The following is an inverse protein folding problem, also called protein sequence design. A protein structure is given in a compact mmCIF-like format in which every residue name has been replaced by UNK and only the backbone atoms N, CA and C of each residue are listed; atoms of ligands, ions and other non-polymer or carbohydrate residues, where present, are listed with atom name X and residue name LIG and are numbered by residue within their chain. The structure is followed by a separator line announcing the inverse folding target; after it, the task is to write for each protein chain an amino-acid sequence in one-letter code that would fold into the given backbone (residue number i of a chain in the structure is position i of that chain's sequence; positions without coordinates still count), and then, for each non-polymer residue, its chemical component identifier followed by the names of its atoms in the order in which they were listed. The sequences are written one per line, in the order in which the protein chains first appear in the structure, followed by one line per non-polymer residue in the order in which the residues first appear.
data_IF_951061617692
#
_entry.id   IF_951061617692
#
_cell.length_a   1.000
_cell.length_b   1.000
_cell.length_c   1.000
_cell.angle_alpha   90.00
_cell.angle_beta   90.00
_cell.angle_gamma   90.00
#
_symmetry.space_group_name_H-M   'P 1'
#
loop_
_entity.id
_entity.type
_entity.pdbx_description
1 polymer ?
#
# COMPACT_ATOMS: atom_id res chain seq x y z
N UNK A 1 80.20 27.05 17.35
CA UNK A 1 79.62 27.95 17.03
C UNK A 1 79.56 27.95 15.47
N UNK A 2 78.66 27.83 14.99
CA UNK A 2 77.42 27.87 15.02
C UNK A 2 76.00 26.77 14.52
N UNK A 3 75.07 25.99 15.23
CA UNK A 3 74.13 25.38 14.85
C UNK A 3 73.06 25.72 13.73
N UNK A 4 72.99 25.32 12.40
CA UNK A 4 72.06 26.28 11.85
C UNK A 4 70.78 25.56 11.85
N UNK A 5 69.91 25.27 12.57
CA UNK A 5 68.84 24.22 12.41
C UNK A 5 67.49 24.77 11.87
N UNK A 6 67.31 23.92 10.79
CA UNK A 6 65.83 23.72 10.18
C UNK A 6 65.25 23.20 10.31
N UNK A 7 64.15 24.18 10.88
CA UNK A 7 63.06 24.08 12.02
C UNK A 7 61.82 23.82 10.48
N UNK A 8 61.33 22.52 10.30
CA UNK A 8 60.24 22.43 9.50
C UNK A 8 59.13 22.72 10.65
N UNK A 9 58.33 24.04 9.88
CA UNK A 9 57.23 24.36 10.04
C UNK A 9 56.63 23.31 9.51
N UNK A 10 55.48 22.52 10.13
CA UNK A 10 54.37 21.38 9.77
C UNK A 10 53.15 22.49 9.89
N UNK A 11 52.75 23.10 8.82
CA UNK A 11 51.32 24.05 9.07
C UNK A 11 49.83 22.85 9.12
N UNK A 12 50.33 22.70 10.35
CA UNK A 12 48.71 22.04 11.14
C UNK A 12 47.61 22.82 10.24
N UNK A 13 47.06 22.52 9.02
CA UNK A 13 45.97 23.51 9.08
C UNK A 13 44.61 22.73 9.98
N UNK A 14 43.97 23.69 10.44
CA UNK A 14 42.90 22.73 10.86
C UNK A 14 42.00 22.48 10.03
N UNK A 15 42.03 20.95 10.22
CA UNK A 15 40.70 20.70 9.48
C UNK A 15 39.25 21.43 10.02
N UNK A 16 38.82 22.28 9.25
CA UNK A 16 37.27 23.06 9.39
C UNK A 16 36.60 21.40 9.17
N UNK A 17 36.60 20.31 10.06
CA UNK A 17 34.98 19.67 9.84
C UNK A 17 33.71 19.93 9.57
N UNK A 18 33.77 20.18 7.84
CA UNK A 18 31.97 21.21 8.10
C UNK A 18 31.58 19.81 8.65
N UNK A 19 30.74 20.30 10.26
CA UNK A 19 29.89 19.52 10.73
C UNK A 19 28.79 19.73 9.89
N UNK A 20 28.74 18.46 8.67
CA UNK A 20 27.26 18.62 7.94
C UNK A 20 26.60 18.36 8.92
N UNK A 21 25.10 18.99 8.92
CA UNK A 21 24.55 18.69 10.06
C UNK A 21 23.21 17.25 9.77
N UNK A 22 24.12 16.20 10.40
CA UNK A 22 23.30 14.81 10.42
C UNK A 22 21.76 15.44 10.59
N UNK A 23 21.24 15.35 10.06
CA UNK A 23 19.46 15.75 10.34
C UNK A 23 18.82 15.07 10.47
N UNK A 24 19.24 14.62 12.08
CA UNK A 24 18.16 13.72 12.78
C UNK A 24 17.32 14.00 13.28
N UNK A 25 16.04 14.48 12.29
CA UNK A 25 14.97 15.06 12.60
C UNK A 25 14.08 15.49 11.70
N UNK A 26 13.26 14.33 11.39
CA UNK A 26 11.95 14.59 10.94
C UNK A 26 11.32 15.70 11.52
N UNK A 27 11.97 16.72 10.83
CA UNK A 27 10.80 18.42 11.03
C UNK A 27 9.37 17.90 10.10
N UNK A 28 8.55 18.12 10.91
CA UNK A 28 7.44 17.80 10.20
C UNK A 28 7.26 18.60 9.23
N UNK A 29 6.32 17.50 7.91
CA UNK A 29 6.36 18.45 6.84
C UNK A 29 4.85 19.14 7.08
N UNK A 30 4.66 20.38 6.72
CA UNK A 30 3.40 21.02 6.94
C UNK A 30 2.45 20.59 6.58
N UNK A 31 2.52 20.22 5.22
CA UNK A 31 1.46 19.72 4.39
C UNK A 31 0.98 17.83 4.16
N UNK A 32 1.54 17.08 5.79
CA UNK A 32 1.27 16.72 6.26
C UNK A 32 0.64 16.40 7.31
N UNK A 33 -0.70 16.30 7.74
CA UNK A 33 -1.50 15.82 9.19
C UNK A 33 -1.45 14.22 9.24
N UNK A 34 -0.59 14.35 10.62
CA UNK A 34 -1.06 12.74 11.17
C UNK A 34 -2.35 12.60 11.26
N UNK A 35 -2.84 11.42 11.19
CA UNK A 35 -4.51 10.73 11.28
C UNK A 35 -4.69 9.55 11.81
N UNK A 36 -5.91 9.61 12.77
CA UNK A 36 -6.11 8.22 13.35
C UNK A 36 -7.60 7.80 12.80
N UNK A 37 -7.68 6.83 12.20
CA UNK A 37 -9.28 6.51 12.25
C UNK A 37 -9.72 5.17 12.39
N UNK A 38 -10.17 4.79 13.19
CA UNK A 38 -10.99 3.55 13.39
C UNK A 38 -12.51 3.46 13.13
N UNK A 39 -13.08 3.94 11.88
CA UNK A 39 -14.48 3.64 11.21
C UNK A 39 -15.49 3.53 12.20
N UNK A 40 -15.16 3.65 13.50
CA UNK A 40 -16.47 3.86 13.98
C UNK A 40 -17.84 5.12 14.21
N UNK A 41 -17.22 5.87 13.51
CA UNK A 41 -17.78 6.91 13.35
C UNK A 41 -18.60 7.30 11.79
N UNK A 42 -19.82 7.81 11.33
CA UNK A 42 -20.41 7.97 10.29
C UNK A 42 -19.15 8.71 9.61
N UNK A 43 -19.18 10.02 9.66
CA UNK A 43 -17.75 11.22 9.59
C UNK A 43 -16.44 10.65 9.20
N UNK A 44 -16.38 9.04 9.44
CA UNK A 44 -15.11 8.44 8.81
C UNK A 44 -14.59 7.93 7.56
N UNK A 45 -16.30 7.82 6.89
CA UNK A 45 -16.22 7.58 5.48
C UNK A 45 -17.86 8.27 4.94
N UNK A 46 -17.70 8.40 4.16
CA UNK A 46 -18.48 9.31 2.63
C UNK A 46 -18.09 7.88 1.60
N UNK A 47 -19.42 8.15 0.51
CA UNK A 47 -19.63 7.13 -0.22
C UNK A 47 -19.81 8.66 -1.84
N UNK A 48 -18.95 8.30 -3.07
CA UNK A 48 -19.08 9.03 -3.87
C UNK A 48 -19.85 9.71 -4.31
N UNK A 49 -21.50 9.01 -3.96
CA UNK A 49 -22.55 9.28 -4.83
C UNK A 49 -23.21 10.36 -3.29
N UNK A 50 -22.55 10.23 -2.23
CA UNK A 50 -23.53 11.47 -1.39
C UNK A 50 -23.17 12.85 -1.65
N UNK A 51 -24.24 13.74 -1.56
CA UNK A 51 -24.04 15.30 -1.18
C UNK A 51 -22.64 16.09 -1.56
N UNK A 52 -21.80 15.30 -0.13
CA UNK A 52 -20.59 16.17 -0.59
C UNK A 52 -19.81 15.32 0.05
N UNK A 53 -19.38 14.59 -1.10
CA UNK A 53 -18.47 13.13 -1.28
C UNK A 53 -17.01 13.00 -0.35
N UNK A 54 -16.66 14.49 -0.42
CA UNK A 54 -15.16 14.74 0.12
C UNK A 54 -15.15 15.37 1.48
N UNK A 55 -16.12 15.12 2.80
CA UNK A 55 -15.97 15.78 3.52
C UNK A 55 -15.24 14.64 4.60
N UNK A 56 -15.34 13.38 4.46
CA UNK A 56 -14.58 12.69 4.97
C UNK A 56 -13.64 12.47 4.62
N UNK A 57 -12.23 11.84 5.81
CA UNK A 57 -11.33 11.42 5.22
C UNK A 57 -11.05 10.06 4.60
N UNK A 58 -12.05 9.60 4.30
CA UNK A 58 -11.96 8.30 3.54
C UNK A 58 -13.40 8.40 2.25
N UNK A 59 -13.12 8.36 1.10
CA UNK A 59 -14.39 7.54 -0.07
C UNK A 59 -14.19 6.78 -0.37
N UNK A 60 -15.59 5.69 -0.05
CA UNK A 60 -15.68 4.73 -1.05
C UNK A 60 -16.32 5.40 -2.22
N UNK A 61 -15.84 4.48 -3.54
CA UNK A 61 -16.08 4.41 -4.84
C UNK A 61 -17.03 3.86 -5.66
N UNK A 62 -16.81 2.32 -4.31
CA UNK A 62 -17.78 1.08 -4.74
C UNK A 62 -19.45 1.29 -4.49
N UNK A 63 -20.33 0.65 -4.81
CA UNK A 63 -21.64 0.41 -4.23
C UNK A 63 -22.21 0.82 -2.16
N UNK A 64 -22.72 1.33 -2.16
CA UNK A 64 -23.15 1.59 -0.66
C UNK A 64 -22.61 0.01 -0.30
N UNK A 65 -23.04 -0.61 -0.65
CA UNK A 65 -23.15 -2.19 0.21
C UNK A 65 -21.78 -3.13 -0.11
N UNK A 66 -20.83 -2.34 -0.82
CA UNK A 66 -19.25 -2.65 -0.95
C UNK A 66 -18.79 -2.17 0.52
N UNK A 67 -18.87 -0.88 0.68
CA UNK A 67 -18.07 -0.36 1.93
C UNK A 67 -19.27 0.13 2.87
N UNK A 68 -19.40 -0.95 3.78
CA UNK A 68 -19.84 -0.44 5.17
C UNK A 68 -18.80 -0.46 6.68
N UNK A 69 -19.37 1.39 7.28
CA UNK A 69 -18.83 0.76 8.80
C UNK A 69 -19.95 -0.18 9.40
N UNK A 70 -18.55 -1.11 10.01
CA UNK A 70 -19.17 -2.18 10.87
C UNK A 70 -19.55 -1.50 12.44
N UNK A 71 -20.87 -1.73 13.07
CA UNK A 71 -21.23 -2.02 14.79
C UNK A 71 -20.33 -2.04 15.77
N UNK A 72 -19.76 -2.88 14.98
CA UNK A 72 -18.61 -3.35 16.21
C UNK A 72 -17.44 -2.74 16.09
N UNK A 73 -16.81 -1.26 15.00
CA UNK A 73 -16.12 -0.65 14.66
C UNK A 73 -15.51 -1.28 13.36
N UNK A 74 -14.48 -0.54 12.23
CA UNK A 74 -13.96 -0.84 11.40
C UNK A 74 -14.53 -0.51 10.01
N UNK A 75 -14.26 -0.60 9.00
CA UNK A 75 -14.80 -0.57 7.85
C UNK A 75 -14.57 -2.30 7.16
N UNK A 76 -15.60 -2.46 6.85
CA UNK A 76 -16.10 -3.52 6.49
C UNK A 76 -16.10 -3.47 4.60
N UNK A 77 -15.37 -4.07 3.66
CA UNK A 77 -14.90 -4.00 2.20
C UNK A 77 -15.40 -5.64 1.94
N UNK A 78 -16.73 -5.23 0.82
CA UNK A 78 -17.45 -6.53 1.09
C UNK A 78 -16.74 -6.96 -0.24
N UNK A 79 -16.87 -8.30 -1.44
CA UNK A 79 -17.30 -8.98 -2.28
C UNK A 79 -18.60 -9.44 -2.16
N UNK A 80 -19.47 -8.67 -3.40
CA UNK A 80 -20.73 -8.57 -3.96
C UNK A 80 -21.06 -9.54 -4.76
N UNK A 81 -21.50 -10.50 -4.48
CA UNK A 81 -21.84 -11.74 -5.69
C UNK A 81 -22.43 -11.22 -6.87
N UNK A 82 -21.79 -11.41 -8.30
CA UNK A 82 -22.20 -11.26 -9.20
C UNK A 82 -23.56 -11.40 -9.38
N UNK A 83 -24.13 -10.31 -10.18
CA UNK A 83 -26.18 -10.72 -10.92
C UNK A 83 -26.41 -11.95 -11.30
N UNK A 84 -26.38 -13.07 -11.33
CA UNK A 84 -27.23 -13.72 -12.05
C UNK A 84 -25.80 -15.16 -11.49
N UNK A 85 -25.94 -16.36 -12.85
CA UNK A 85 -25.36 -17.70 -12.94
C UNK A 85 -23.72 -17.05 -13.19
N UNK A 86 -22.93 -17.40 -12.16
CA UNK A 86 -21.65 -17.14 -12.63
C UNK A 86 -20.99 -18.65 -13.57
N UNK A 87 -21.00 -18.63 -14.49
CA UNK A 87 -19.99 -19.88 -15.78
C UNK A 87 -18.57 -19.66 -15.51
N UNK A 88 -17.68 -20.84 -15.26
CA UNK A 88 -16.52 -20.97 -15.24
C UNK A 88 -15.57 -21.42 -16.02
N UNK A 89 -14.59 -20.56 -16.91
CA UNK A 89 -14.07 -20.90 -18.30
C UNK A 89 -12.50 -21.73 -17.66
N UNK A 90 -12.21 -22.65 -16.81
CA UNK A 90 -10.42 -22.84 -16.51
C UNK A 90 -10.82 -22.37 -15.34
N UNK A 91 -9.52 -21.49 -15.62
CA UNK A 91 -9.78 -20.44 -14.04
C UNK A 91 -10.33 -19.10 -14.44
N UNK A 92 -10.99 -19.25 -14.91
CA UNK A 92 -11.55 -17.74 -14.83
C UNK A 92 -13.13 -17.60 -14.48
N UNK A 93 -13.88 -16.88 -14.09
CA UNK A 93 -15.44 -16.70 -14.34
C UNK A 93 -15.58 -15.13 -15.31
N UNK A 94 -17.05 -15.53 -16.05
CA UNK A 94 -17.42 -14.97 -17.38
C UNK A 94 -17.67 -13.30 -16.34
N UNK A 95 -18.01 -13.69 -15.52
CA UNK A 95 -18.62 -12.41 -14.64
C UNK A 95 -17.41 -12.20 -12.93
N UNK A 96 -17.50 -11.11 -12.74
CA UNK A 96 -16.58 -10.81 -11.91
C UNK A 96 -17.62 -9.98 -10.11
N UNK A 97 -17.33 -10.13 -9.26
CA UNK A 97 -17.62 -9.42 -7.89
C UNK A 97 -17.54 -8.03 -8.43
N UNK A 98 -18.74 -7.38 -7.57
CA UNK A 98 -19.05 -5.67 -7.56
C UNK A 98 -18.08 -5.77 -6.18
N UNK A 99 -16.58 -4.93 -6.05
CA UNK A 99 -15.57 -5.06 -5.31
C UNK A 99 -15.72 -3.83 -4.11
N UNK A 100 -15.04 -3.55 -3.42
CA UNK A 100 -14.83 -2.21 -2.63
C UNK A 100 -13.48 -1.55 -2.83
N UNK A 101 -13.85 -0.21 -3.22
CA UNK A 101 -12.47 0.55 -2.73
C UNK A 101 -13.16 1.57 -2.13
N UNK A 102 -11.86 2.09 -1.51
CA UNK A 102 -12.03 3.32 -0.56
C UNK A 102 -10.31 3.60 -0.72
N UNK A 103 -10.79 5.58 -0.77
CA UNK A 103 -9.55 5.92 -0.67
C UNK A 103 -9.72 7.10 0.21
N UNK A 104 -8.55 7.69 0.41
CA UNK A 104 -7.99 9.02 1.21
C UNK A 104 -8.76 10.15 0.47
N UNK A 105 -9.43 11.29 1.31
CA UNK A 105 -9.56 12.68 0.61
C UNK A 105 -8.12 13.16 1.00
N UNK A 106 -7.45 12.96 1.39
CA UNK A 106 -6.02 13.43 1.64
C UNK A 106 -4.76 12.67 1.26
N UNK A 107 -4.09 13.59 0.88
CA UNK A 107 -2.04 13.01 0.58
C UNK A 107 -1.58 13.48 1.39
N UNK A 108 -0.44 12.96 1.19
CA UNK A 108 1.21 12.88 1.75
C UNK A 108 2.12 12.32 1.41
N UNK A 109 3.23 13.60 1.29
CA UNK A 109 5.05 13.04 1.01
C UNK A 109 5.34 11.73 1.78
N UNK A 110 5.99 12.11 2.70
CA UNK A 110 6.70 11.24 3.54
C UNK A 110 5.96 10.89 4.86
N UNK A 111 5.82 9.62 5.22
CA UNK A 111 5.17 8.50 6.50
C UNK A 111 5.72 7.91 7.06
N UNK A 112 4.48 7.22 7.78
CA UNK A 112 4.12 5.81 7.85
C UNK A 112 2.88 5.15 8.03
N UNK A 113 2.47 5.06 7.44
CA UNK A 113 0.86 4.24 7.04
C UNK A 113 0.93 2.61 7.94
N UNK A 114 0.12 2.63 8.98
CA UNK A 114 -0.34 1.56 9.18
C UNK A 114 -2.00 1.15 9.05
N UNK A 115 -1.68 0.28 8.66
CA UNK A 115 -3.37 -0.50 8.35
C UNK A 115 -3.91 -1.55 9.27
N UNK A 116 -4.77 -1.85 10.16
CA UNK A 116 -4.74 -2.84 10.89
C UNK A 116 -6.17 -3.96 10.25
N UNK A 117 -5.41 -5.02 9.62
CA UNK A 117 -6.62 -5.51 8.93
C UNK A 117 -6.67 -7.17 8.96
N UNK A 118 -7.94 -7.23 9.06
CA UNK A 118 -8.27 -9.04 8.30
C UNK A 118 -8.82 -8.90 7.14
N UNK A 119 -8.17 -10.19 6.26
CA UNK A 119 -8.64 -10.13 5.15
C UNK A 119 -9.09 -11.48 5.14
N UNK A 120 -10.08 -11.26 3.64
CA UNK A 120 -10.92 -12.59 3.36
C UNK A 120 -10.11 -13.76 2.93
N UNK A 121 -10.08 -15.14 3.18
CA UNK A 121 -9.43 -16.33 2.89
C UNK A 121 -10.06 -17.23 1.40
N UNK A 122 -10.87 -16.64 1.24
CA UNK A 122 -11.73 -17.55 -0.33
C UNK A 122 -10.40 -17.12 -1.33
N UNK A 123 -10.09 -18.71 -2.18
CA UNK A 123 -9.61 -18.51 -3.51
C UNK A 123 -10.06 -17.31 -3.78
N UNK A 124 -9.04 -16.83 -5.37
CA UNK A 124 -9.51 -15.58 -5.79
C UNK A 124 -9.76 -14.39 -5.25
N UNK A 125 -9.81 -14.15 -4.33
CA UNK A 125 -10.07 -12.73 -3.46
C UNK A 125 -8.65 -11.90 -3.01
N UNK A 126 -8.53 -11.18 -3.27
CA UNK A 126 -7.52 -10.25 -3.35
C UNK A 126 -7.94 -8.84 -2.10
N UNK A 127 -7.14 -8.88 -1.22
CA UNK A 127 -7.00 -7.70 -0.12
C UNK A 127 -6.02 -6.37 -0.48
N UNK A 128 -6.08 -5.33 -0.70
CA UNK A 128 -5.43 -4.28 -1.15
C UNK A 128 -5.18 -3.19 -0.51
N UNK A 129 -4.34 -2.96 0.73
CA UNK A 129 -4.37 -1.24 0.80
C UNK A 129 -3.01 -1.27 0.51
N UNK A 130 -2.80 -0.03 -0.38
CA UNK A 130 -1.79 0.44 -1.51
C UNK A 130 -1.42 1.64 -0.95
N UNK A 131 -0.66 2.41 -1.59
CA UNK A 131 -0.11 3.71 -1.58
C UNK A 131 -0.60 4.22 -2.98
N UNK A 132 -0.99 4.94 -3.65
CA UNK A 132 -1.04 5.26 -5.08
C UNK A 132 -0.62 7.04 -4.96
N UNK A 133 -0.35 7.40 -6.80
CA UNK A 133 0.08 8.33 -6.85
C UNK A 133 -1.78 9.45 -7.16
N UNK A 134 -1.41 10.64 -6.76
CA UNK A 134 -2.47 11.66 -6.01
C UNK A 134 -2.85 12.04 -7.60
N UNK A 135 -2.39 11.94 -8.54
CA UNK A 135 -2.53 12.64 -9.87
C UNK A 135 -3.05 11.79 -11.12
N UNK A 136 -2.24 10.36 -10.90
CA UNK A 136 -2.82 9.24 -12.06
C UNK A 136 -4.78 9.09 -12.03
N UNK A 137 -5.16 9.13 -10.90
CA UNK A 137 -6.46 9.01 -10.67
C UNK A 137 -7.59 10.28 -11.30
N UNK A 138 -6.69 11.58 -11.61
CA UNK A 138 -7.04 13.11 -11.85
C UNK A 138 -6.83 12.91 -13.19
N UNK A 139 -6.05 12.20 -14.32
CA UNK A 139 -5.48 12.43 -15.37
C UNK A 139 -6.57 11.76 -16.46
N UNK A 140 -6.87 10.94 -16.37
CA UNK A 140 -7.84 9.84 -17.38
C UNK A 140 -6.87 9.08 -18.37
N UNK A 141 -5.41 8.87 -17.54
CA UNK A 141 -4.01 8.28 -18.03
C UNK A 141 -4.21 7.23 -17.86
N UNK A 142 -3.87 6.02 -18.93
CA UNK A 142 -4.09 4.59 -19.02
C UNK A 142 -2.87 3.80 -18.52
N UNK A 143 -1.52 4.46 -18.11
CA UNK A 143 -1.01 4.34 -17.01
C UNK A 143 -0.96 4.57 -15.36
N UNK A 144 -0.93 3.63 -14.80
CA UNK A 144 -1.23 3.75 -13.36
C UNK A 144 0.27 4.29 -12.59
N UNK A 145 0.06 5.14 -11.59
CA UNK A 145 1.23 5.92 -11.27
C UNK A 145 2.32 5.20 -10.41
N UNK A 146 2.91 5.70 -9.49
CA UNK A 146 3.81 5.50 -8.72
C UNK A 146 2.60 4.60 -7.48
N UNK A 147 2.88 3.74 -7.00
CA UNK A 147 2.51 3.20 -6.07
C UNK A 147 3.29 2.11 -5.42
N UNK A 148 2.42 1.56 -3.82
CA UNK A 148 3.25 0.95 -3.25
C UNK A 148 1.96 0.27 -2.44
N UNK A 149 2.59 -1.44 -2.64
CA UNK A 149 1.09 -2.30 -2.30
C UNK A 149 1.53 -3.46 -0.91
N UNK A 150 0.46 -3.74 -0.06
CA UNK A 150 0.50 -4.61 0.23
C UNK A 150 -0.42 -5.63 -0.80
N UNK A 151 -0.71 -6.93 -0.50
CA UNK A 151 -1.43 -7.64 -1.60
C UNK A 151 -1.96 -8.82 -0.48
N UNK A 152 -3.08 -9.27 0.14
CA UNK A 152 -3.68 -10.74 0.81
C UNK A 152 -3.79 -11.12 0.21
N UNK A 153 -3.56 -12.56 -0.10
CA UNK A 153 -4.46 -13.49 -0.98
C UNK A 153 -5.18 -14.21 -0.36
N UNK A 154 -6.64 -14.25 -0.69
CA UNK A 154 -7.18 -15.57 0.19
C UNK A 154 -7.10 -17.04 0.29
N UNK A 155 -6.37 -17.54 -0.90
CA UNK A 155 -5.40 -18.98 -1.25
C UNK A 155 -4.47 -18.90 -0.86
N UNK A 156 -4.10 -18.07 -0.08
CA UNK A 156 -2.89 -18.31 0.16
C UNK A 156 -2.62 -17.44 1.98
N UNK A 157 -3.34 -18.02 2.98
CA UNK A 157 -3.77 -17.11 4.29
C UNK A 157 -2.58 -17.00 4.82
N UNK A 158 -1.49 -17.53 5.13
CA UNK A 158 -0.11 -17.95 5.75
C UNK A 158 0.97 -16.73 5.03
N UNK A 159 0.73 -15.79 4.20
CA UNK A 159 1.56 -15.03 3.24
C UNK A 159 1.47 -13.75 2.69
N UNK A 160 1.92 -12.93 2.56
CA UNK A 160 1.61 -11.18 2.07
C UNK A 160 2.16 -11.12 0.99
N UNK A 161 2.22 -10.22 0.23
CA UNK A 161 2.86 -9.94 -0.63
C UNK A 161 3.09 -8.38 -0.76
N UNK A 162 4.05 -7.63 -1.37
CA UNK A 162 4.65 -6.18 -1.08
C UNK A 162 4.65 -6.06 -2.85
N UNK A 163 4.80 -4.98 -3.45
CA UNK A 163 4.84 -4.58 -4.56
C UNK A 163 5.19 -3.23 -4.76
N UNK A 164 5.95 -2.73 -5.43
CA UNK A 164 6.80 -1.01 -6.09
C UNK A 164 6.43 -0.97 -7.17
N UNK A 165 5.29 0.15 -7.49
CA UNK A 165 5.70 0.74 -9.22
C UNK A 165 6.08 2.34 -9.23
N UNK A 166 6.52 2.36 -10.50
CA UNK A 166 7.09 3.96 -10.54
C UNK A 166 6.92 3.49 -12.15
N UNK A 167 6.32 3.15 -12.88
CA UNK A 167 6.58 3.38 -14.11
C UNK A 167 6.65 5.26 -14.61
N UNK A 168 7.51 5.25 -16.57
CA UNK A 168 7.67 6.63 -16.65
C UNK A 168 6.81 6.92 -18.01
N UNK A 169 6.14 8.05 -18.48
CA UNK A 169 5.50 8.31 -19.04
C UNK A 169 6.15 7.79 -20.52
N UNK A 170 7.04 6.99 -20.71
CA UNK A 170 7.27 6.23 -21.88
C UNK A 170 6.65 4.74 -21.67
N UNK A 171 6.48 4.30 -20.76
CA UNK A 171 6.04 2.96 -20.50
C UNK A 171 5.36 2.59 -21.03
N UNK A 172 4.57 1.77 -21.48
CA UNK A 172 3.18 1.23 -21.78
C UNK A 172 2.86 0.25 -21.14
N UNK A 173 3.29 -0.31 -19.47
CA UNK A 173 2.39 -0.95 -18.97
C UNK A 173 2.93 -0.55 -17.80
N UNK A 174 2.82 -1.09 -16.49
CA UNK A 174 3.72 -1.25 -14.87
C UNK A 174 4.27 -2.10 -15.14
N UNK A 175 6.02 -1.78 -14.73
CA UNK A 175 7.02 -2.82 -14.59
C UNK A 175 6.43 -4.32 -13.57
N UNK A 176 5.53 -5.62 -14.00
CA UNK A 176 4.81 -6.18 -12.91
C UNK A 176 5.98 -6.92 -12.55
N UNK A 177 6.27 -7.72 -11.44
CA UNK A 177 7.27 -8.58 -10.79
C UNK A 177 8.68 -8.19 -10.37
N UNK A 178 8.65 -7.05 -11.23
CA UNK A 178 10.19 -6.24 -10.70
C UNK A 178 10.66 -5.91 -9.18
N UNK A 179 9.61 -5.29 -8.55
CA UNK A 179 10.17 -5.04 -7.47
C UNK A 179 9.18 -5.65 -6.19
N UNK A 180 8.76 -6.76 -6.35
CA UNK A 180 8.20 -7.51 -5.40
C UNK A 180 8.89 -8.26 -4.57
N UNK A 181 7.65 -8.56 -3.82
CA UNK A 181 7.98 -9.57 -2.47
C UNK A 181 6.71 -10.60 -1.98
N UNK A 182 7.78 -11.96 -1.18
CA UNK A 182 6.72 -12.63 -0.77
C UNK A 182 6.81 -13.03 0.75
N UNK A 183 6.08 -12.64 1.72
CA UNK A 183 6.96 -12.81 2.71
C UNK A 183 5.82 -13.83 3.94
N UNK A 184 6.10 -14.45 4.77
CA UNK A 184 5.20 -15.23 5.90
C UNK A 184 4.68 -13.89 6.99
N UNK A 185 3.88 -14.49 7.29
CA UNK A 185 3.50 -14.05 8.81
C UNK A 185 4.17 -14.74 9.93
N UNK A 186 4.40 -13.98 10.83
CA UNK A 186 5.26 -14.02 12.02
C UNK A 186 4.61 -15.64 12.29
N UNK A 187 5.72 -16.25 12.89
CA UNK A 187 5.13 -17.59 13.57
C UNK A 187 4.17 -17.25 14.68
N UNK A 188 3.09 -17.98 14.81
CA UNK A 188 2.12 -18.24 15.59
C UNK A 188 0.85 -17.26 15.54
N UNK A 189 1.33 -16.38 14.91
CA UNK A 189 0.24 -14.98 14.94
C UNK A 189 -0.99 -15.39 13.86
N UNK A 190 -1.13 -16.80 12.98
CA UNK A 190 -2.35 -17.43 12.55
C UNK A 190 -2.81 -16.97 11.16
N UNK A 191 -3.39 -16.33 10.59
CA UNK A 191 -3.40 -16.72 9.23
C UNK A 191 -3.86 -15.20 8.79
N UNK A 192 -3.60 -14.24 7.38
CA UNK A 192 -4.60 -13.47 7.13
C UNK A 192 -6.22 -12.83 7.40
N UNK A 193 -6.57 -14.07 7.68
CA UNK A 193 -7.90 -14.13 8.71
C UNK A 193 -8.13 -13.12 10.36
N UNK A 194 -6.94 -13.07 10.67
CA UNK A 194 -6.98 -12.99 11.71
C UNK A 194 -6.14 -11.13 12.11
N UNK A 195 -6.57 -10.34 12.65
CA UNK A 195 -6.12 -8.62 12.74
C UNK A 195 -4.43 -8.54 12.65
N UNK A 196 -3.71 -8.41 11.65
CA UNK A 196 -2.44 -8.07 11.60
C UNK A 196 -2.07 -6.61 11.21
N UNK A 197 -1.40 -5.79 11.77
CA UNK A 197 -1.01 -4.57 11.45
C UNK A 197 0.38 -4.86 9.97
N UNK A 198 -0.02 -4.14 8.87
CA UNK A 198 0.34 -4.12 7.76
C UNK A 198 1.05 -2.64 7.70
N UNK A 199 2.37 -2.37 7.73
CA UNK A 199 3.11 -1.33 7.43
C UNK A 199 4.06 -0.71 6.40
N UNK A 200 3.51 0.68 5.55
CA UNK A 200 4.70 1.13 4.48
C UNK A 200 4.57 2.41 5.24
N UNK A 201 6.75 2.73 5.07
CA UNK A 201 6.81 3.78 6.07
C UNK A 201 7.87 4.09 4.68
N UNK A 202 7.86 5.52 4.16
CA UNK A 202 8.35 6.10 3.05
C UNK A 202 9.17 7.43 3.59
N UNK A 203 10.35 7.54 2.97
CA UNK A 203 11.26 8.71 3.10
C UNK A 203 11.72 8.84 1.82
N UNK A 204 12.83 9.74 1.57
CA UNK A 204 13.53 10.37 0.28
C UNK A 204 14.39 8.94 0.09
N UNK A 205 14.74 7.93 0.81
CA UNK A 205 16.14 6.90 0.27
C UNK A 205 15.87 5.82 0.30
N UNK A 206 14.57 5.55 0.95
CA UNK A 206 13.94 4.51 1.63
C UNK A 206 12.71 4.02 1.43
N UNK A 207 11.73 2.69 1.61
CA UNK A 207 10.71 2.39 1.71
C UNK A 207 10.83 0.88 2.65
N UNK A 208 10.16 0.75 3.56
CA UNK A 208 10.27 -0.49 4.74
C UNK A 208 8.90 -1.05 4.72
N UNK A 209 8.67 -2.05 4.57
CA UNK A 209 7.56 -2.75 4.92
C UNK A 209 7.47 -3.28 5.82
N UNK A 210 6.29 -3.63 6.79
CA UNK A 210 6.59 -4.32 8.19
C UNK A 210 5.28 -5.08 8.46
N UNK A 211 5.46 -6.39 9.39
CA UNK A 211 3.79 -6.85 9.90
C UNK A 211 3.97 -7.19 10.80
N UNK A 212 2.91 -6.45 12.25
CA UNK A 212 3.28 -6.63 13.34
C UNK A 212 4.27 -5.90 14.12
N UNK A 213 4.38 -5.37 13.25
CA UNK A 213 6.15 -4.25 13.65
C UNK A 213 7.41 -4.76 13.38
N UNK A 214 7.37 -5.74 13.00
CA UNK A 214 8.81 -6.50 12.34
C UNK A 214 9.10 -6.32 10.70
N UNK A 215 9.63 -5.46 10.39
CA UNK A 215 10.47 -4.91 9.08
C UNK A 215 10.97 -6.24 8.65
N UNK A 216 9.93 -6.84 7.06
CA UNK A 216 10.07 -7.30 6.18
C UNK A 216 10.43 -7.51 4.63
N UNK A 217 10.88 -5.88 4.49
CA UNK A 217 11.06 -5.64 3.20
C UNK A 217 12.01 -4.57 3.46
N UNK A 218 12.58 -3.85 3.21
CA UNK A 218 13.60 -2.73 2.28
C UNK A 218 13.89 -2.21 1.09
N UNK A 219 13.37 -1.39 0.34
CA UNK A 219 13.85 -1.12 -0.83
C UNK A 219 14.45 0.50 -0.61
N UNK A 220 15.70 0.45 -0.78
CA UNK A 220 16.59 1.41 -1.13
C UNK A 220 16.02 2.05 -2.41
N UNK A 221 16.48 3.49 -2.47
CA UNK A 221 15.87 4.51 -3.61
C UNK A 221 17.29 3.87 -4.54
N UNK A 222 18.77 3.65 -4.23
CA UNK A 222 19.73 2.98 -5.12
C UNK A 222 19.44 1.97 -5.78
N UNK A 223 18.92 1.29 -4.98
CA UNK A 223 18.56 -0.52 -5.48
C UNK A 223 17.13 -0.36 -6.20
N UNK A 224 16.79 0.86 -6.82
CA UNK A 224 15.29 0.71 -7.98
C UNK A 224 15.76 0.90 -9.23
N UNK A 225 17.60 1.36 -9.62
CA UNK A 225 17.63 1.87 -10.80
C UNK A 225 17.89 0.36 -11.51
N UNK A 226 17.19 0.24 -12.91
CA UNK A 226 17.28 -0.25 -13.99
C UNK A 226 17.76 0.04 -15.25
N UNK A 227 18.44 -0.80 -15.99
CA UNK A 227 19.31 0.00 -17.07
C UNK A 227 19.67 1.31 -17.37
N UNK A 228 19.64 1.97 -15.97
CA UNK A 228 20.55 3.01 -15.92
C UNK A 228 18.65 4.25 -15.63
N UNK A 229 17.67 3.54 -15.01
CA UNK A 229 16.53 4.58 -15.28
C UNK A 229 15.78 4.37 -13.65
N UNK A 230 15.86 5.18 -12.83
CA UNK A 230 15.87 5.22 -11.65
C UNK A 230 14.13 5.22 -11.50
N UNK A 231 13.40 3.64 -11.17
CA UNK A 231 12.41 3.26 -11.17
C UNK A 231 11.95 3.87 -9.34
N UNK A 232 11.81 4.68 -9.07
CA UNK A 232 11.41 4.79 -7.58
C UNK A 232 10.51 5.95 -7.51
N UNK A 233 8.95 5.76 -6.72
CA UNK A 233 8.27 6.75 -6.00
C UNK A 233 8.69 7.95 -5.93
N UNK A 234 7.94 8.80 -6.73
CA UNK A 234 8.67 10.61 -6.12
C UNK A 234 7.37 11.23 -6.04
N UNK A 235 5.75 11.03 -6.12
CA UNK A 235 4.56 11.66 -6.15
C UNK A 235 4.30 11.15 -4.63
N UNK A 236 3.12 12.46 -4.65
CA UNK A 236 2.74 12.63 -3.24
C UNK A 236 1.45 11.44 -3.50
N UNK A 237 1.26 10.66 -2.28
CA UNK A 237 1.19 9.35 -2.29
C UNK A 237 -0.98 9.87 -1.63
N UNK A 238 -1.46 9.18 -1.88
CA UNK A 238 -2.70 8.41 -1.38
C UNK A 238 -3.26 7.22 -0.71
N UNK A 239 -4.03 6.90 -0.06
CA UNK A 239 -4.25 5.06 0.50
C UNK A 239 -5.15 5.24 -0.22
N UNK A 240 -5.07 4.18 -0.61
CA UNK A 240 -6.38 2.91 -1.13
C UNK A 240 -6.70 1.98 -0.66
N UNK A 241 -7.64 1.26 -0.17
CA UNK A 241 -7.96 0.14 0.58
C UNK A 241 -9.33 -0.59 -0.31
N UNK A 242 -8.92 -1.59 -0.52
CA UNK A 242 -9.15 -2.18 -1.85
C UNK A 242 -10.26 -3.81 -1.51
N UNK A 243 -10.90 -4.45 -2.06
CA UNK A 243 -10.74 -6.13 -1.62
C UNK A 243 -11.27 -6.54 -3.30
N UNK A 244 -11.06 -7.03 -4.08
CA UNK A 244 -11.52 -7.44 -5.06
C UNK A 244 -11.25 -8.94 -5.47
N UNK A 245 -11.70 -9.79 -6.99
CA UNK A 245 -12.20 -10.67 -7.57
C UNK A 245 -10.90 -10.69 -8.70
N UNK A 246 -10.14 -11.89 -8.33
CA UNK A 246 -8.84 -11.84 -9.77
C UNK A 246 -9.85 -12.89 -10.50
N UNK A 247 -10.70 -13.31 -10.63
CA UNK A 247 -11.33 -14.15 -11.59
C UNK A 247 -11.38 -13.96 -13.03
N UNK A 248 -11.13 -12.71 -13.61
CA UNK A 248 -11.12 -12.01 -15.03
C UNK A 248 -10.11 -12.56 -15.58
N UNK A 249 -8.85 -12.53 -15.37
CA UNK A 249 -7.62 -12.72 -16.61
C UNK A 249 -6.82 -13.63 -16.06
N UNK A 250 -6.33 -14.64 -16.65
CA UNK A 250 -5.68 -15.96 -16.59
C UNK A 250 -4.53 -15.91 -15.87
N UNK A 251 -3.42 -14.49 -15.96
CA UNK A 251 -2.16 -14.31 -15.47
C UNK A 251 -2.80 -14.10 -14.18
N UNK A 252 -3.35 -13.50 -13.47
CA UNK A 252 -4.01 -12.38 -12.15
C UNK A 252 -4.86 -13.87 -11.53
N UNK A 253 -5.94 -14.15 -12.28
CA UNK A 253 -6.46 -15.31 -11.58
C UNK A 253 -5.37 -16.32 -11.11
N UNK A 254 -4.69 -16.94 -12.20
CA UNK A 254 -3.51 -18.30 -11.08
C UNK A 254 -2.31 -17.75 -10.51
N UNK A 255 -2.37 -15.86 -10.08
CA UNK A 255 -1.39 -15.65 -9.10
C UNK A 255 -2.69 -15.18 -8.05
N UNK A 256 -3.47 -15.45 -7.92
CA UNK A 256 -4.71 -15.30 -6.57
C UNK A 256 -5.22 -16.77 -6.78
N UNK A 257 -4.83 -17.94 -6.78
CA UNK A 257 -4.99 -19.23 -6.75
C UNK A 257 -6.09 -19.71 -7.10
N UNK A 258 -6.59 -18.95 -8.36
CA UNK A 258 -8.05 -19.59 -9.36
C UNK A 258 -9.09 -18.89 -9.38
N UNK A 259 -10.20 -19.06 -9.67
CA UNK A 259 -10.95 -18.15 -9.30
C UNK A 259 -12.12 -18.54 -8.03
N UNK A 260 -13.18 -17.46 -7.77
CA UNK A 260 -13.77 -17.56 -6.67
C UNK A 260 -14.86 -18.55 -7.26
N UNK A 261 -15.07 -19.55 -6.46
CA UNK A 261 -15.92 -20.62 -6.94
C UNK A 261 -17.38 -20.08 -5.71
N UNK A 262 -17.92 -19.13 -6.54
CA UNK A 262 -18.99 -18.50 -5.82
C UNK A 262 -20.63 -19.27 -5.48
N UNK A 263 -20.30 -20.57 -6.29
CA UNK A 263 -21.25 -22.04 -5.66
C UNK A 263 -20.90 -22.70 -3.97
N UNK A 264 -19.61 -22.55 -3.97
CA UNK A 264 -19.20 -23.13 -2.09
C UNK A 264 -19.59 -21.78 -1.30
N UNK A 265 -19.83 -20.71 -1.56
CA UNK A 265 -19.77 -19.41 -0.88
C UNK A 265 -20.69 -19.64 -0.34
N UNK A 266 -20.77 -19.61 1.40
CA UNK A 266 -21.95 -19.81 2.03
C UNK A 266 -22.27 -18.26 2.82
N UNK A 267 -20.95 -18.01 3.13
CA UNK A 267 -21.29 -16.56 3.96
C UNK A 267 -20.56 -15.16 3.40
N UNK A 268 -20.94 -13.56 2.89
CA UNK A 268 -20.42 -12.63 2.30
C UNK A 268 -18.87 -12.80 2.30
N UNK A 269 -18.22 -12.86 1.44
CA UNK A 269 -16.90 -12.79 1.48
C UNK A 269 -16.82 -10.95 1.83
N UNK A 270 -15.44 -10.59 3.15
CA UNK A 270 -15.08 -9.32 3.24
C UNK A 270 -13.54 -9.47 4.11
N UNK A 271 -13.41 -8.27 3.69
CA UNK A 271 -12.17 -8.02 4.54
C UNK A 271 -12.53 -7.21 5.25
N UNK A 272 -11.88 -6.35 6.27
CA UNK A 272 -12.30 -5.71 7.52
C UNK A 272 -11.07 -4.86 7.69
N UNK A 273 -10.95 -3.16 7.91
CA UNK A 273 -9.93 -2.73 8.45
C UNK A 273 -10.02 -2.33 9.62
N UNK A 274 -9.80 -2.75 10.38
CA UNK A 274 -9.89 -2.43 12.04
C UNK A 274 -9.37 -0.45 12.16
N UNK A 275 -8.45 -0.24 11.82
CA UNK A 275 -7.93 0.97 11.60
C UNK A 275 -6.84 1.66 10.46
N UNK A 276 -6.57 2.41 10.26
CA UNK A 276 -5.57 3.07 9.32
C UNK A 276 -4.84 4.57 10.55
N UNK A 277 -3.82 4.56 10.43
CA UNK A 277 -2.66 5.55 11.24
C UNK A 277 -2.17 6.02 9.81
N UNK A 278 -1.42 7.28 10.13
CA UNK A 278 -0.46 8.16 9.28
C UNK A 278 0.38 8.60 10.29
N UNK A 279 1.50 8.40 10.41
CA UNK A 279 2.37 9.30 10.91
C UNK A 279 3.06 9.74 10.17
N UNK A 280 3.51 11.19 10.10
CA UNK A 280 4.18 12.56 9.49
C UNK A 280 5.71 12.38 9.91
N UNK A 281 6.29 12.92 8.93
CA UNK A 281 7.66 12.70 9.18
C UNK A 281 8.30 13.69 8.04
#
# INVERSE_FOLDING_TARGET
MLQSSFLFLLFILPSLALLIPTRSGSDPDPRCQPIKTTFDKPSSLSHINDPDPFTSPFICLGSRDSCKLSPEGGLELHLLPPEGPVTRKGNLNDVVSDGATVNSTFSFNYGKVIFEIQAATVPGTVTAPILYDAISMNSGDTIQGDELDWELLGAHPKTCQTNMFSPKPQDSSPHYGMFNGKHRLPSGSGSIANVHSYSIARDADKIVWSVDGVDVRVQRREDSEVDGVLLWPRHEMKISLGAWDASYAVGTSNWAGGPIIWEDVKEPIKAVVKSVSLECW
#
